data_IF_029293773017
#
_entry.id   IF_029293773017
#
_cell.length_a   1.000
_cell.length_b   1.000
_cell.length_c   1.000
_cell.angle_alpha   90.00
_cell.angle_beta   90.00
_cell.angle_gamma   90.00
#
_symmetry.space_group_name_H-M   'P 1'
#
loop_
_entity.id
_entity.type
_entity.pdbx_description
1 polymer ?
#
# COMPACT_ATOMS: atom_id res chain seq x y z
N UNK A 1 -4.83 45.20 15.76
CA UNK A 1 -5.30 44.95 15.71
C UNK A 1 -4.49 44.37 15.01
N UNK A 2 -4.80 43.89 14.51
CA UNK A 2 -4.51 43.17 14.09
C UNK A 2 -4.41 42.04 13.75
N UNK A 3 -4.21 42.04 13.03
CA UNK A 3 -4.07 41.39 12.97
C UNK A 3 -3.09 40.90 12.90
N UNK A 4 -2.74 40.71 13.08
CA UNK A 4 -1.89 40.22 13.05
C UNK A 4 -1.64 39.04 12.21
N UNK A 5 -2.30 38.50 12.63
CA UNK A 5 -2.50 37.58 12.67
C UNK A 5 -2.72 37.46 11.38
N UNK A 6 -3.39 37.74 10.89
CA UNK A 6 -3.24 37.63 9.66
C UNK A 6 -1.87 37.30 9.22
N UNK A 7 -1.02 37.79 9.33
CA UNK A 7 0.19 37.98 8.78
C UNK A 7 0.30 36.50 8.88
N UNK A 8 1.49 36.55 9.45
CA UNK A 8 1.88 34.95 8.55
C UNK A 8 0.89 34.35 8.44
N UNK A 9 0.73 34.56 8.40
CA UNK A 9 -0.24 33.47 8.51
C UNK A 9 0.38 32.39 8.09
N UNK A 10 0.42 32.67 7.40
CA UNK A 10 0.56 31.41 7.07
C UNK A 10 -0.79 30.68 7.88
N UNK A 11 -1.53 31.64 8.75
CA UNK A 11 -2.53 30.59 9.55
C UNK A 11 -3.66 30.83 8.86
N UNK A 12 -3.76 30.85 8.19
CA UNK A 12 -4.92 31.03 7.17
C UNK A 12 -5.84 29.64 7.75
N UNK A 13 -6.74 29.73 8.86
CA UNK A 13 -7.46 28.37 8.97
C UNK A 13 -8.15 27.89 7.64
N UNK A 14 -8.86 28.80 7.07
CA UNK A 14 -9.29 28.04 6.01
C UNK A 14 -8.57 27.21 4.89
N UNK A 15 -7.43 27.81 4.64
CA UNK A 15 -6.22 27.34 3.88
C UNK A 15 -5.94 26.20 3.94
N UNK A 16 -5.68 26.20 5.82
CA UNK A 16 -5.25 24.69 5.98
C UNK A 16 -6.09 23.92 6.05
N UNK A 17 -7.85 24.15 6.54
CA UNK A 17 -8.55 23.15 6.08
C UNK A 17 -8.85 22.45 4.55
N UNK A 18 -8.85 23.67 3.88
CA UNK A 18 -8.97 23.13 2.67
C UNK A 18 -7.91 22.23 2.34
N UNK A 19 -6.52 22.53 2.56
CA UNK A 19 -5.61 21.54 2.53
C UNK A 19 -5.69 19.71 3.03
N UNK A 20 -6.27 19.97 4.34
CA UNK A 20 -6.61 18.41 4.88
C UNK A 20 -7.63 18.01 3.83
N UNK A 21 -8.71 18.73 3.46
CA UNK A 21 -9.53 17.97 2.64
C UNK A 21 -9.67 17.73 1.68
N UNK A 22 -8.41 18.31 0.96
CA UNK A 22 -7.54 18.04 -0.02
C UNK A 22 -6.94 16.66 -0.26
N UNK A 23 -5.62 16.63 1.11
CA UNK A 23 -5.27 15.71 1.14
C UNK A 23 -5.83 14.38 1.44
N UNK A 24 -6.82 14.25 1.99
CA UNK A 24 -8.30 13.23 2.33
C UNK A 24 -8.25 12.86 1.15
N UNK A 25 -9.12 13.31 0.49
CA UNK A 25 -9.43 13.15 -1.20
C UNK A 25 -8.82 12.47 -2.04
N UNK A 26 -7.22 12.91 -1.63
CA UNK A 26 -5.87 11.94 -2.72
C UNK A 26 -6.11 10.83 -2.08
N UNK A 27 -6.33 10.89 -0.55
CA UNK A 27 -5.77 9.46 0.10
C UNK A 27 -7.21 8.46 -0.50
N UNK A 28 -7.93 8.86 -0.33
CA UNK A 28 -9.70 8.63 -0.95
C UNK A 28 -9.02 7.77 -2.40
N UNK A 29 -8.59 8.88 -3.44
CA UNK A 29 -8.69 8.75 -4.30
C UNK A 29 -7.41 7.54 -4.67
N UNK A 30 -6.54 7.41 -3.53
CA UNK A 30 -5.28 6.61 -3.80
C UNK A 30 -6.09 5.02 -3.32
N UNK A 31 -6.44 5.40 -2.84
CA UNK A 31 -7.31 3.61 -1.85
C UNK A 31 -8.30 3.35 -2.88
N UNK A 32 -9.03 4.07 -3.50
CA UNK A 32 -9.87 3.36 -4.90
C UNK A 32 -8.78 2.93 -5.83
N UNK A 33 -7.94 3.57 -5.92
CA UNK A 33 -7.17 3.00 -7.08
C UNK A 33 -6.56 1.75 -7.13
N UNK A 34 -5.85 1.47 -5.58
CA UNK A 34 -5.69 0.03 -5.38
C UNK A 34 -6.65 -1.05 -5.58
N UNK A 35 -7.73 -0.88 -5.46
CA UNK A 35 -8.72 -1.91 -5.88
C UNK A 35 -8.63 -2.05 -7.25
N UNK A 36 -8.22 -1.18 -8.13
CA UNK A 36 -8.03 -1.64 -9.54
C UNK A 36 -6.65 -2.02 -9.98
N UNK A 37 -5.52 -1.71 -9.15
CA UNK A 37 -4.20 -1.95 -9.06
C UNK A 37 -4.23 -4.02 -8.97
N UNK A 38 -3.42 -4.35 -9.90
CA UNK A 38 -3.02 -6.33 -9.47
C UNK A 38 -1.59 -6.37 -9.29
N UNK A 39 -1.46 -7.29 -8.36
CA UNK A 39 0.04 -7.49 -8.38
C UNK A 39 0.21 -9.19 -8.31
N UNK A 40 1.01 -10.21 -8.97
CA UNK A 40 1.34 -11.03 -9.05
C UNK A 40 2.29 -11.95 -8.45
N UNK A 41 1.87 -12.25 -7.94
CA UNK A 41 2.69 -13.50 -7.04
C UNK A 41 2.48 -14.90 -7.42
N UNK A 42 3.68 -15.64 -6.97
CA UNK A 42 3.60 -17.46 -7.48
C UNK A 42 4.11 -18.21 -6.22
N UNK A 43 4.40 -19.35 -6.37
CA UNK A 43 5.40 -19.68 -5.25
C UNK A 43 5.74 -21.42 -6.42
N UNK A 44 6.56 -22.32 -5.59
CA UNK A 44 6.69 -23.63 -6.04
C UNK A 44 7.38 -23.15 -7.54
N UNK A 45 8.43 -22.49 -7.83
CA UNK A 45 8.57 -22.12 -9.23
C UNK A 45 7.53 -21.76 -10.11
N UNK A 46 6.75 -20.92 -9.68
CA UNK A 46 5.61 -21.40 -10.87
C UNK A 46 4.67 -21.83 -10.98
N UNK A 47 4.39 -23.14 -9.67
CA UNK A 47 3.61 -24.12 -9.32
C UNK A 47 2.20 -23.66 -8.87
N UNK A 48 2.24 -22.65 -8.17
CA UNK A 48 0.61 -21.82 -8.01
C UNK A 48 1.20 -20.39 -8.45
N UNK A 49 0.24 -19.81 -8.81
CA UNK A 49 0.24 -18.56 -9.34
C UNK A 49 -1.01 -17.59 -9.03
N UNK A 50 -0.63 -16.29 -8.66
CA UNK A 50 -2.10 -15.79 -8.34
C UNK A 50 -2.21 -14.08 -8.64
N UNK A 51 -3.11 -13.58 -8.44
CA UNK A 51 -3.77 -12.07 -8.39
C UNK A 51 -4.76 -11.65 -7.53
N UNK A 52 -3.45 -10.65 -6.94
CA UNK A 52 -4.41 -10.15 -5.67
C UNK A 52 -3.87 -8.48 -6.29
N UNK A 53 -5.60 -7.94 -5.96
CA UNK A 53 -5.88 -6.78 -5.99
C UNK A 53 -4.92 -5.75 -4.82
N UNK A 54 -4.66 -4.45 -5.41
CA UNK A 54 -3.64 -3.42 -4.32
C UNK A 54 -4.63 -3.77 -2.83
N UNK A 55 -5.78 -3.65 -2.86
CA UNK A 55 -6.55 -3.75 -1.26
C UNK A 55 -6.14 -5.30 -0.94
N UNK A 56 -5.92 -5.98 -1.22
CA UNK A 56 -5.74 -7.87 -0.61
C UNK A 56 -6.73 -8.00 -0.94
N UNK A 57 -7.48 -8.31 -2.38
CA UNK A 57 -8.28 -9.68 -2.38
C UNK A 57 -7.88 -10.21 -3.22
N UNK A 58 -7.84 -11.55 -3.66
CA UNK A 58 -7.43 -12.66 -3.89
C UNK A 58 -8.42 -12.77 -5.05
N UNK A 59 -8.01 -12.13 -6.53
CA UNK A 59 -8.49 -12.31 -7.57
C UNK A 59 -8.65 -13.41 -8.64
N UNK A 60 -7.35 -13.90 -8.60
CA UNK A 60 -7.47 -15.72 -9.38
C UNK A 60 -6.39 -16.28 -8.43
N UNK A 61 -6.32 -17.50 -9.22
CA UNK A 61 -5.69 -18.74 -8.15
C UNK A 61 -5.04 -19.00 -9.45
N UNK A 62 -4.30 -19.92 -10.12
CA UNK A 62 -3.98 -20.93 -10.93
C UNK A 62 -2.93 -21.92 -10.50
N UNK A 63 -3.46 -22.95 -10.71
CA UNK A 63 -2.32 -24.46 -10.02
C UNK A 63 -2.04 -25.04 -10.53
N UNK A 64 -0.66 -25.39 -10.83
CA UNK A 64 -0.28 -26.42 -11.93
C UNK A 64 -0.71 -27.56 -11.23
N UNK A 65 -1.62 -28.51 -12.53
CA UNK A 65 -1.71 -29.76 -11.82
C UNK A 65 -0.83 -31.05 -11.12
N UNK A 66 0.54 -30.56 -11.50
CA UNK A 66 1.94 -31.19 -11.19
C UNK A 66 1.75 -30.83 -9.71
N UNK A 67 1.24 -29.62 -8.87
CA UNK A 67 1.06 -29.41 -7.66
C UNK A 67 0.20 -30.28 -7.36
N UNK A 68 -0.47 -30.91 -7.64
CA UNK A 68 -1.73 -31.28 -7.09
C UNK A 68 -1.19 -32.92 -7.03
N UNK A 69 -0.73 -33.56 -6.26
CA UNK A 69 -0.26 -35.00 -5.34
C UNK A 69 -1.26 -35.23 -4.45
N UNK A 70 -2.45 -36.21 -4.76
CA UNK A 70 -3.37 -36.63 -3.55
C UNK A 70 -2.21 -37.44 -2.70
N UNK A 71 -1.11 -37.79 -2.54
CA UNK A 71 -0.61 -38.07 -1.60
C UNK A 71 -0.08 -37.06 -0.84
N UNK A 72 0.44 -36.28 -1.27
CA UNK A 72 0.95 -35.46 -0.54
C UNK A 72 0.21 -34.07 -0.46
N UNK A 73 -0.62 -33.77 -0.02
CA UNK A 73 -1.78 -32.30 0.18
C UNK A 73 -0.63 -31.41 0.39
N UNK A 74 -0.16 -31.65 1.80
CA UNK A 74 0.59 -30.75 2.39
C UNK A 74 1.56 -29.92 1.75
N UNK A 75 2.19 -30.53 0.47
CA UNK A 75 2.81 -29.51 -0.37
C UNK A 75 2.14 -28.75 -1.27
N UNK A 76 1.20 -29.11 -1.84
CA UNK A 76 -0.11 -28.02 -2.23
C UNK A 76 -0.50 -26.62 -0.97
N UNK A 77 -0.74 -27.32 0.24
CA UNK A 77 -1.25 -26.51 1.26
C UNK A 77 0.35 -25.47 1.06
N UNK A 78 1.08 -25.62 1.76
CA UNK A 78 2.19 -24.91 1.33
C UNK A 78 2.53 -24.26 0.70
N UNK A 79 2.25 -24.71 -0.86
CA UNK A 79 2.55 -23.79 -2.18
C UNK A 79 1.62 -22.78 -1.91
N UNK A 80 0.36 -22.83 -1.71
CA UNK A 80 -0.60 -22.18 -1.65
C UNK A 80 -0.46 -20.95 -0.52
N UNK A 81 -0.13 -21.13 0.35
CA UNK A 81 0.38 -20.54 1.54
C UNK A 81 1.36 -19.65 1.20
N UNK A 82 2.32 -20.11 0.49
CA UNK A 82 4.05 -19.01 0.09
C UNK A 82 3.21 -18.33 -0.82
N UNK A 83 2.18 -18.59 -1.98
CA UNK A 83 2.08 -17.59 -2.71
C UNK A 83 0.98 -16.70 -2.24
N UNK A 84 -0.02 -17.13 -1.37
CA UNK A 84 -0.72 -15.63 -0.89
C UNK A 84 -0.21 -15.35 -0.29
N UNK A 85 0.74 -15.55 0.75
CA UNK A 85 1.87 -14.53 1.75
C UNK A 85 2.59 -13.70 0.79
N UNK A 86 2.96 -14.24 -0.24
CA UNK A 86 3.67 -13.24 -1.09
C UNK A 86 2.64 -12.57 -1.83
N UNK A 87 1.69 -12.80 -2.44
CA UNK A 87 0.92 -11.57 -2.62
C UNK A 87 0.60 -10.93 -1.66
N UNK A 88 0.07 -10.56 -0.60
CA UNK A 88 -0.08 -10.16 0.52
C UNK A 88 1.29 -9.20 0.52
N UNK A 89 2.58 -9.76 0.37
CA UNK A 89 3.74 -8.71 0.47
C UNK A 89 3.62 -7.42 -0.84
N UNK A 90 3.36 -8.46 -1.73
CA UNK A 90 3.80 -7.48 -3.17
C UNK A 90 2.47 -6.04 -2.77
N UNK A 91 1.13 -6.78 -2.04
CA UNK A 91 0.10 -5.68 -2.20
C UNK A 91 0.35 -4.43 -1.14
N UNK A 92 1.47 -4.92 -0.34
CA UNK A 92 1.25 -4.12 0.85
C UNK A 92 2.38 -3.37 0.46
N UNK A 93 3.12 -3.65 -0.40
CA UNK A 93 4.37 -2.67 -1.06
C UNK A 93 3.88 -2.04 -1.47
N UNK A 94 2.66 -2.19 -2.77
CA UNK A 94 2.52 -1.44 -3.57
C UNK A 94 1.21 -0.46 -3.05
N UNK A 95 0.55 -0.83 -1.87
CA UNK A 95 -0.12 0.08 -1.53
C UNK A 95 0.55 0.96 -0.66
N UNK A 96 1.95 0.97 0.20
CA UNK A 96 2.93 1.52 0.46
C UNK A 96 3.46 2.57 -0.45
N UNK A 97 3.38 1.85 -2.14
CA UNK A 97 4.05 3.37 -3.03
C UNK A 97 3.62 4.17 -2.73
N UNK A 98 2.17 4.05 -3.13
CA UNK A 98 0.67 4.47 -3.28
C UNK A 98 0.61 5.65 -2.51
N UNK A 99 0.31 5.11 -1.31
CA UNK A 99 0.14 6.16 -0.21
C UNK A 99 1.31 7.03 0.03
N UNK A 100 2.16 6.64 0.25
CA UNK A 100 3.66 6.93 0.34
C UNK A 100 3.74 8.50 -0.70
N UNK A 101 3.09 7.98 -1.66
CA UNK A 101 3.17 8.93 -3.03
C UNK A 101 2.18 10.32 -2.43
N UNK A 102 1.16 10.28 -2.36
CA UNK A 102 0.34 11.00 -1.22
C UNK A 102 1.14 11.69 -0.37
N UNK A 103 1.42 10.82 0.80
CA UNK A 103 1.56 11.36 1.65
C UNK A 103 3.36 12.11 1.95
N UNK A 104 3.82 11.47 0.64
CA UNK A 104 5.27 12.74 0.43
C UNK A 104 5.27 13.66 0.05
N UNK A 105 4.14 13.88 -1.15
CA UNK A 105 3.81 14.76 -1.62
C UNK A 105 3.59 16.27 -0.39
N UNK A 106 2.71 15.76 0.45
CA UNK A 106 2.65 16.66 1.43
C UNK A 106 4.20 16.60 2.45
N UNK A 107 4.62 15.92 2.40
CA UNK A 107 5.74 16.13 3.36
C UNK A 107 7.18 15.71 2.98
N UNK A 108 7.04 16.15 1.58
CA UNK A 108 8.25 16.26 1.40
C UNK A 108 9.22 16.76 2.53
N UNK A 109 8.42 17.45 2.95
CA UNK A 109 9.14 18.06 4.24
C UNK A 109 9.04 17.24 5.26
N UNK A 110 8.16 16.40 5.61
CA UNK A 110 8.17 16.07 7.07
C UNK A 110 8.75 14.80 6.54
N UNK A 111 8.41 14.27 5.78
CA UNK A 111 8.89 12.93 5.45
C UNK A 111 10.71 12.60 5.63
N UNK A 112 11.88 13.84 5.32
CA UNK A 112 13.15 13.38 5.69
C UNK A 112 12.89 13.44 7.16
N UNK A 113 12.24 14.80 7.86
CA UNK A 113 12.09 14.54 9.23
C UNK A 113 11.60 13.48 9.74
N UNK A 114 10.54 13.13 9.35
CA UNK A 114 10.01 11.63 10.25
C UNK A 114 11.25 10.38 9.86
N UNK A 115 11.43 10.46 8.62
CA UNK A 115 12.93 9.56 8.90
C UNK A 115 13.85 9.48 9.81
N UNK A 116 14.31 10.77 9.84
CA UNK A 116 15.15 10.84 10.84
C UNK A 116 14.84 10.81 12.27
N UNK A 117 13.47 11.05 12.25
CA UNK A 117 13.18 10.65 13.82
C UNK A 117 13.47 9.38 13.93
N UNK A 118 12.58 8.69 12.92
CA UNK A 118 12.24 7.79 13.44
C UNK A 118 13.41 6.48 13.24
N UNK A 119 14.59 7.20 13.07
CA UNK A 119 15.35 6.47 13.43
C UNK A 119 16.52 6.53 14.12
N UNK A 120 15.61 7.20 15.15
CA UNK A 120 16.86 7.36 16.07
C UNK A 120 16.65 6.17 16.64
N UNK A 121 15.63 6.00 17.08
CA UNK A 121 15.39 4.86 17.21
C UNK A 121 16.28 3.87 16.67
N UNK A 122 16.88 4.17 15.45
CA UNK A 122 17.59 3.04 15.15
C UNK A 122 18.62 3.76 15.12
#
# INVERSE_FOLDING_TARGET
MSRPRGGPGGLDLNSMMKQVQEMQAEMVAAQEKLKDEVVDASAGGGMVKLKMSGDLRLLEITIDPEAIDPEDPELLQDLIMAAVNEGVRAAQELASSKLGGVAGGLGGAGGGGLGGLGLPGM
#
